data_IF_118547826565
#
_entry.id   IF_118547826565
#
_cell.length_a   1.000
_cell.length_b   1.000
_cell.length_c   1.000
_cell.angle_alpha   90.00
_cell.angle_beta   90.00
_cell.angle_gamma   90.00
#
_symmetry.space_group_name_H-M   'P 1'
#
loop_
_entity.id
_entity.type
_entity.pdbx_description
1 polymer ?
#
# COMPACT_ATOMS: atom_id res chain seq x y z
N UNK A 1 6.77 1.86 -2.21
CA UNK A 1 7.72 2.92 -2.65
C UNK A 1 9.09 2.22 -3.06
N UNK A 2 10.07 1.91 -2.39
CA UNK A 2 11.62 1.39 -2.71
C UNK A 2 11.49 0.41 -3.96
N UNK A 3 10.28 -0.20 -4.38
CA UNK A 3 10.57 -0.96 -5.18
C UNK A 3 10.04 -0.70 -7.17
N UNK A 4 9.16 0.09 -6.51
CA UNK A 4 9.14 1.29 -7.96
C UNK A 4 10.30 2.26 -8.18
N UNK A 5 10.84 3.01 -6.75
CA UNK A 5 11.92 3.87 -6.50
C UNK A 5 13.58 2.98 -7.48
N UNK A 6 13.13 1.67 -7.39
CA UNK A 6 14.92 0.98 -7.96
C UNK A 6 15.11 0.91 -8.93
N UNK A 7 14.08 1.35 -10.02
CA UNK A 7 14.37 1.51 -11.48
C UNK A 7 14.50 0.19 -12.10
N UNK A 8 14.08 -0.99 -11.14
CA UNK A 8 13.95 -2.40 -12.09
C UNK A 8 12.97 -1.83 -13.17
N UNK A 9 13.07 -2.93 -14.28
CA UNK A 9 11.86 -3.01 -15.02
C UNK A 9 10.62 -3.72 -14.52
N UNK A 10 9.71 -3.07 -14.27
CA UNK A 10 8.17 -4.32 -13.85
C UNK A 10 7.56 -4.95 -14.61
N UNK A 11 8.05 -5.06 -16.00
CA UNK A 11 7.21 -6.07 -16.39
C UNK A 11 8.37 -7.61 -16.53
N UNK A 12 9.44 -7.26 -16.37
CA UNK A 12 10.69 -8.33 -16.55
C UNK A 12 9.98 -9.32 -15.45
N UNK A 13 10.66 -10.79 -15.73
CA UNK A 13 10.26 -11.88 -15.11
C UNK A 13 11.55 -12.16 -13.99
N UNK A 14 11.59 -12.90 -12.76
CA UNK A 14 11.99 -12.84 -11.44
C UNK A 14 11.47 -14.41 -11.13
N UNK A 15 12.54 -15.24 -10.72
CA UNK A 15 12.11 -16.81 -10.28
C UNK A 15 12.95 -15.83 -8.91
N UNK A 16 11.40 -16.68 -7.62
CA UNK A 16 11.68 -16.25 -6.36
C UNK A 16 12.50 -17.56 -6.23
N UNK A 17 13.75 -16.83 -5.44
CA UNK A 17 14.69 -18.16 -5.00
C UNK A 17 14.55 -18.92 -3.36
N UNK A 18 15.37 -19.68 -3.40
CA UNK A 18 15.09 -20.83 -2.15
C UNK A 18 15.16 -20.12 -1.08
N UNK A 19 16.52 -19.31 -0.94
CA UNK A 19 16.48 -18.60 0.55
C UNK A 19 15.32 -18.10 0.93
N UNK A 20 14.26 -17.81 0.37
CA UNK A 20 12.99 -17.57 0.55
C UNK A 20 12.15 -18.49 1.62
N UNK A 21 12.61 -20.07 1.44
CA UNK A 21 11.48 -21.22 2.23
C UNK A 21 11.32 -20.65 3.60
N UNK A 22 12.40 -19.89 4.44
CA UNK A 22 11.79 -19.90 6.02
C UNK A 22 10.68 -19.04 5.86
N UNK A 23 11.37 -17.91 5.15
CA UNK A 23 10.61 -16.54 5.59
C UNK A 23 8.80 -17.37 5.06
N UNK A 24 8.70 -17.91 4.02
CA UNK A 24 7.42 -18.31 3.28
C UNK A 24 6.82 -19.24 4.31
N UNK A 25 7.23 -19.96 5.09
CA UNK A 25 6.67 -20.80 5.84
C UNK A 25 6.25 -20.01 7.23
N UNK A 26 7.10 -19.21 7.49
CA UNK A 26 7.14 -17.82 8.67
C UNK A 26 5.79 -16.93 8.63
N UNK A 27 5.69 -16.58 7.25
CA UNK A 27 4.12 -16.13 6.94
C UNK A 27 2.82 -17.14 7.34
N UNK A 28 2.81 -18.10 6.59
CA UNK A 28 2.10 -19.26 6.85
C UNK A 28 1.53 -19.56 8.31
N UNK A 29 2.63 -19.99 8.78
CA UNK A 29 2.45 -20.02 10.67
C UNK A 29 1.66 -19.16 10.93
N UNK A 30 1.97 -17.79 11.18
CA UNK A 30 1.38 -16.19 11.35
C UNK A 30 0.02 -16.09 10.70
N UNK A 31 -0.22 -16.58 9.69
CA UNK A 31 -1.34 -16.76 9.09
C UNK A 31 -1.55 -15.38 8.21
N UNK A 32 -0.22 -15.04 7.68
CA UNK A 32 -0.05 -13.65 6.86
C UNK A 32 -1.01 -14.26 5.35
N UNK A 33 -1.87 -12.70 4.69
CA UNK A 33 -2.01 -12.76 3.17
C UNK A 33 -1.23 -13.26 2.38
N UNK A 34 -1.60 -14.18 1.69
CA UNK A 34 -0.71 -14.20 0.51
C UNK A 34 -1.53 -14.19 -1.13
N UNK A 35 -0.30 -14.22 -2.05
CA UNK A 35 -0.79 -14.19 -3.36
C UNK A 35 -0.45 -15.99 -4.09
N UNK A 36 -0.05 -16.51 -2.98
CA UNK A 36 0.50 -18.46 -2.95
C UNK A 36 1.29 -18.61 -3.70
N UNK A 37 2.48 -17.41 -3.83
CA UNK A 37 3.56 -18.04 -4.50
C UNK A 37 4.11 -18.92 -4.07
N UNK A 38 5.17 -19.62 -4.54
CA UNK A 38 5.80 -21.00 -4.29
C UNK A 38 7.52 -20.83 -4.75
N UNK A 39 8.31 -21.10 -4.32
CA UNK A 39 9.83 -21.34 -4.07
C UNK A 39 10.19 -21.76 -5.96
N UNK A 40 10.93 -21.42 -6.57
CA UNK A 40 11.11 -21.17 -7.87
C UNK A 40 10.30 -21.03 -9.16
N UNK A 41 8.53 -20.35 -8.75
CA UNK A 41 8.31 -19.83 -9.78
C UNK A 41 8.43 -18.66 -10.26
N UNK A 42 8.16 -18.28 -11.62
CA UNK A 42 8.56 -17.58 -12.10
C UNK A 42 7.89 -16.75 -12.40
N UNK A 43 7.51 -15.07 -12.10
CA UNK A 43 6.71 -13.71 -11.60
C UNK A 43 6.93 -12.91 -12.57
N UNK A 44 6.43 -11.96 -13.20
CA UNK A 44 7.05 -10.86 -13.10
C UNK A 44 6.97 -9.58 -12.09
N UNK A 45 7.53 -8.92 -12.44
CA UNK A 45 7.94 -7.56 -10.92
C UNK A 45 6.55 -6.74 -10.28
N UNK A 46 5.71 -6.41 -11.87
CA UNK A 46 4.42 -5.92 -11.69
C UNK A 46 2.98 -6.51 -11.14
N UNK A 47 3.15 -8.35 -10.93
CA UNK A 47 2.31 -8.71 -10.72
C UNK A 47 2.64 -9.16 -9.10
N UNK A 48 4.32 -8.82 -8.46
CA UNK A 48 4.35 -9.17 -7.27
C UNK A 48 3.69 -7.45 -6.74
N UNK A 49 3.57 -6.43 -7.15
CA UNK A 49 2.86 -5.03 -7.18
C UNK A 49 1.73 -5.10 -6.79
N UNK A 50 0.98 -5.83 -7.78
CA UNK A 50 -0.16 -6.15 -7.40
C UNK A 50 -0.55 -6.92 -6.29
N UNK A 51 -0.02 -7.56 -6.37
CA UNK A 51 -0.15 -8.66 -4.88
C UNK A 51 0.28 -8.19 -3.80
N UNK A 52 0.64 -6.91 -3.81
CA UNK A 52 1.13 -6.71 -2.30
C UNK A 52 -0.20 -5.43 -1.73
N UNK A 53 -0.38 -5.11 -3.04
CA UNK A 53 -1.10 -3.82 -3.02
C UNK A 53 -2.62 -4.18 -3.09
N UNK A 54 -3.03 -4.92 -3.73
CA UNK A 54 -4.32 -5.82 -4.30
C UNK A 54 -4.87 -6.41 -2.56
N UNK A 55 -4.25 -7.70 -2.73
CA UNK A 55 -4.70 -8.65 -1.93
C UNK A 55 -3.52 -8.79 -0.66
N UNK A 56 -2.67 -7.48 -0.24
CA UNK A 56 -1.85 -7.53 0.94
C UNK A 56 -1.13 -8.62 1.39
N UNK A 57 -0.33 -9.65 -0.26
CA UNK A 57 0.06 -10.41 -0.45
C UNK A 57 1.63 -10.52 0.87
N UNK A 58 1.86 -11.06 1.74
CA UNK A 58 3.10 -10.87 2.48
C UNK A 58 4.52 -11.52 1.77
N UNK A 59 3.90 -12.36 0.90
CA UNK A 59 4.81 -13.44 0.13
C UNK A 59 4.97 -12.34 -0.98
N UNK A 60 4.54 -11.45 -1.66
CA UNK A 60 5.12 -10.63 -2.38
C UNK A 60 5.82 -9.85 -1.61
N UNK A 61 5.68 -9.60 -0.63
CA UNK A 61 6.57 -8.39 -0.03
C UNK A 61 7.98 -8.69 0.74
N UNK A 62 7.76 -9.87 0.52
CA UNK A 62 9.40 -10.57 0.99
C UNK A 62 10.20 -11.13 -0.47
N UNK A 63 9.50 -11.12 -1.86
CA UNK A 63 9.83 -11.22 -2.83
C UNK A 63 10.33 -9.60 -3.50
N UNK A 64 9.59 -9.16 -3.41
CA UNK A 64 10.19 -7.90 -3.56
C UNK A 64 10.91 -7.30 -2.83
N UNK A 65 11.23 -7.43 -1.24
CA UNK A 65 12.33 -7.13 -0.95
C UNK A 65 13.85 -7.49 -1.21
N UNK A 66 13.72 -8.92 -1.59
CA UNK A 66 14.58 -9.66 -1.88
C UNK A 66 15.26 -9.10 -3.34
N UNK A 67 14.63 -9.10 -4.15
CA UNK A 67 14.58 -8.73 -5.42
C UNK A 67 15.47 -7.23 -5.24
N UNK A 68 15.36 -6.23 -4.50
CA UNK A 68 15.45 -5.16 -4.75
C UNK A 68 17.06 -5.35 -3.85
N UNK A 69 16.58 -5.59 -2.62
CA UNK A 69 18.01 -5.88 -1.43
C UNK A 69 19.20 -7.09 -1.97
N UNK A 70 19.17 -7.67 -3.24
CA UNK A 70 19.79 -8.87 -3.96
C UNK A 70 19.77 -9.49 -2.78
N UNK A 71 18.41 -9.99 -2.03
CA UNK A 71 18.57 -11.40 -0.99
C UNK A 71 18.75 -11.12 0.71
N UNK A 72 19.24 -10.05 0.79
CA UNK A 72 19.18 -9.46 2.37
C UNK A 72 17.85 -8.52 2.65
N UNK A 73 16.80 -9.13 3.32
CA UNK A 73 15.98 -8.83 3.82
C UNK A 73 16.31 -7.92 4.94
N UNK A 74 17.12 -7.82 5.65
CA UNK A 74 17.49 -7.41 6.74
C UNK A 74 17.56 -5.61 6.29
N UNK A 75 18.70 -5.62 4.91
CA UNK A 75 19.24 -4.12 3.95
C UNK A 75 18.26 -3.95 3.63
N UNK A 76 16.87 -4.54 3.71
CA UNK A 76 15.61 -4.18 2.79
C UNK A 76 14.91 -3.11 3.55
N UNK A 77 14.90 -3.61 4.95
CA UNK A 77 14.38 -2.93 6.22
C UNK A 77 15.16 -1.68 6.50
N UNK A 78 16.57 -1.61 6.27
CA UNK A 78 17.59 -0.73 6.76
C UNK A 78 17.06 0.83 5.69
N UNK A 79 16.72 0.00 4.35
CA UNK A 79 16.57 0.98 3.44
C UNK A 79 14.93 1.92 3.57
N UNK A 80 14.08 0.70 4.06
CA UNK A 80 12.76 1.19 4.17
C UNK A 80 12.82 2.49 5.58
N UNK A 81 13.32 2.11 6.78
CA UNK A 81 13.89 3.47 7.51
C UNK A 81 14.87 4.19 7.18
N UNK A 82 15.65 4.64 6.32
CA UNK A 82 16.29 5.14 5.89
C UNK A 82 15.52 6.21 4.72
N UNK A 83 14.82 5.36 4.12
CA UNK A 83 13.53 6.21 3.08
C UNK A 83 12.63 6.84 3.89
N UNK A 84 11.97 6.47 5.04
CA UNK A 84 11.06 6.84 6.08
C UNK A 84 11.88 8.33 6.54
N UNK A 85 13.00 8.40 7.30
CA UNK A 85 13.61 9.21 7.63
C UNK A 85 13.86 10.57 6.61
N UNK A 86 13.66 10.36 4.96
CA UNK A 86 14.28 10.87 4.29
C UNK A 86 12.66 12.04 4.33
N UNK A 87 11.77 11.40 4.33
CA UNK A 87 10.38 11.69 3.87
C UNK A 87 10.06 12.38 5.26
N UNK A 88 10.36 12.71 6.07
CA UNK A 88 10.65 13.38 7.63
C UNK A 88 9.82 12.45 8.53
N UNK A 89 9.86 11.57 8.57
CA UNK A 89 9.14 10.43 9.53
C UNK A 89 10.14 10.13 10.67
N UNK A 90 9.21 11.00 12.00
CA UNK A 90 10.45 10.84 13.08
C UNK A 90 10.01 10.04 13.76
N UNK A 91 9.18 9.21 13.93
CA UNK A 91 7.92 8.05 15.15
C UNK A 91 7.66 7.00 14.07
N UNK A 92 8.42 6.82 13.30
CA UNK A 92 8.49 5.39 12.55
C UNK A 92 9.91 4.43 12.30
N UNK A 93 9.76 3.43 12.44
CA UNK A 93 10.53 2.27 12.44
C UNK A 93 9.71 1.31 11.88
N UNK A 94 10.89 0.75 10.86
CA UNK A 94 10.20 -0.55 10.31
C UNK A 94 10.89 -1.66 11.10
N UNK A 95 10.62 -2.67 11.12
CA UNK A 95 11.42 -4.32 11.38
C UNK A 95 11.18 -5.72 11.34
N UNK A 96 10.37 -4.99 9.81
CA UNK A 96 9.82 -6.36 8.69
C UNK A 96 9.35 -5.71 7.45
N UNK A 97 9.27 -6.78 6.73
CA UNK A 97 9.14 -6.02 5.47
C UNK A 97 7.86 -6.29 4.68
N UNK A 98 7.04 -7.07 5.48
CA UNK A 98 5.59 -7.54 5.43
C UNK A 98 4.16 -6.80 6.47
N UNK A 99 5.00 -5.92 6.93
CA UNK A 99 3.84 -5.73 8.05
C UNK A 99 3.13 -6.76 9.20
N UNK A 100 3.54 -8.10 9.46
CA UNK A 100 3.08 -9.16 9.74
C UNK A 100 3.81 -8.49 11.85
N UNK A 101 3.13 -9.19 12.49
CA UNK A 101 3.12 -8.59 13.71
C UNK A 101 4.87 -8.64 14.11
N UNK A 102 5.42 -7.51 14.86
CA UNK A 102 6.50 -7.79 15.43
C UNK A 102 6.59 -6.21 16.21
N UNK A 103 6.90 -6.01 17.52
CA UNK A 103 7.05 -4.96 18.47
C UNK A 103 8.02 -4.21 17.89
N UNK A 104 8.90 -4.19 17.12
CA UNK A 104 9.91 -3.16 16.73
C UNK A 104 8.77 -2.41 15.00
N UNK A 105 7.81 -2.78 14.92
CA UNK A 105 7.18 -2.14 13.97
C UNK A 105 6.01 -0.66 14.06
N UNK A 106 6.58 0.10 14.54
CA UNK A 106 5.79 1.43 15.03
C UNK A 106 5.93 2.46 13.64
N UNK A 107 4.74 3.36 13.92
CA UNK A 107 4.74 4.46 13.29
C UNK A 107 3.93 5.38 13.94
N UNK A 108 3.26 6.22 13.08
CA UNK A 108 2.35 7.56 13.63
C UNK A 108 1.23 7.46 12.40
N UNK A 109 0.05 8.49 12.82
CA UNK A 109 -0.90 8.81 11.49
C UNK A 109 -0.36 10.01 10.61
N UNK A 110 0.74 10.90 11.47
CA UNK A 110 1.41 12.21 10.66
C UNK A 110 2.24 11.27 9.72
N UNK A 111 3.25 10.68 10.61
CA UNK A 111 4.39 9.79 9.61
C UNK A 111 3.80 8.80 8.35
N UNK A 112 2.61 8.20 8.71
CA UNK A 112 2.07 7.28 7.55
C UNK A 112 1.65 8.27 6.42
N UNK A 113 1.05 9.37 7.32
CA UNK A 113 0.15 10.57 5.92
C UNK A 113 1.52 10.82 4.91
N UNK A 114 3.20 11.37 5.72
CA UNK A 114 3.88 11.67 4.79
C UNK A 114 4.41 10.27 3.79
N UNK A 115 4.55 9.39 4.17
CA UNK A 115 4.99 7.94 3.27
C UNK A 115 3.38 8.03 2.06
N UNK A 116 2.45 7.86 2.43
CA UNK A 116 1.48 7.87 1.38
C UNK A 116 1.16 8.86 0.57
N UNK A 117 1.41 10.33 0.83
CA UNK A 117 1.56 11.41 -0.28
C UNK A 117 2.66 11.02 -0.81
N UNK A 118 3.63 10.73 -0.90
CA UNK A 118 4.54 10.07 -1.34
C UNK A 118 4.70 9.25 -2.41
N UNK A 119 3.84 7.82 -1.62
CA UNK A 119 2.96 6.74 -2.72
C UNK A 119 1.89 7.20 -3.81
N UNK A 120 1.51 8.47 -3.33
CA UNK A 120 0.27 8.89 -4.08
C UNK A 120 0.86 9.63 -5.24
N UNK A 121 2.12 10.36 -5.34
CA UNK A 121 2.64 10.95 -6.25
C UNK A 121 3.32 9.92 -7.46
N UNK A 122 3.28 8.53 -7.27
CA UNK A 122 3.47 7.75 -8.11
C UNK A 122 2.26 7.20 -8.83
N UNK A 123 2.17 6.78 -10.02
CA UNK A 123 0.99 6.59 -11.18
C UNK A 123 0.86 5.07 -11.30
N UNK A 124 2.10 4.17 -11.36
CA UNK A 124 2.00 3.12 -11.12
C UNK A 124 1.55 2.40 -9.93
N UNK A 125 2.27 2.79 -8.88
CA UNK A 125 1.51 2.57 -7.22
C UNK A 125 -0.06 2.80 -7.59
N UNK A 126 -0.30 3.97 -7.76
CA UNK A 126 -2.02 4.39 -7.92
C UNK A 126 -2.76 3.65 -8.19
N UNK A 127 -2.18 3.09 -9.51
CA UNK A 127 -2.90 2.14 -10.87
C UNK A 127 -3.43 1.13 -9.77
N UNK A 128 -2.17 0.35 -9.58
CA UNK A 128 -2.24 -0.54 -8.63
C UNK A 128 -3.21 -0.39 -7.40
N UNK A 129 -2.96 0.12 -6.73
CA UNK A 129 -3.90 0.38 -5.35
C UNK A 129 -5.17 0.45 -5.63
N UNK A 130 -5.59 1.31 -6.90
CA UNK A 130 -6.88 1.39 -6.97
C UNK A 130 -7.68 0.29 -8.15
N UNK A 131 -7.21 -0.62 -8.09
CA UNK A 131 -7.47 -2.18 -8.76
C UNK A 131 -8.73 -3.24 -7.79
N UNK A 132 -9.79 -2.88 -8.39
CA UNK A 132 -10.21 -4.06 -7.14
C UNK A 132 -9.75 -5.32 -7.42
N UNK A 133 -9.72 -5.91 -8.68
CA UNK A 133 -9.91 -7.16 -8.61
C UNK A 133 -8.28 -7.87 -9.78
N UNK A 134 -7.47 -8.26 -9.67
CA UNK A 134 -6.06 -8.49 -10.41
C UNK A 134 -6.35 -9.70 -11.42
N UNK A 135 -6.05 -10.20 -12.35
CA UNK A 135 -5.28 -11.64 -12.39
C UNK A 135 -4.49 -11.97 -12.78
N UNK A 136 -3.88 -12.68 -11.93
CA UNK A 136 -2.49 -13.02 -12.12
C UNK A 136 -2.37 -13.92 -13.57
N UNK A 137 -1.70 -14.03 -14.54
CA UNK A 137 -1.34 -14.77 -15.18
C UNK A 137 -1.05 -16.73 -14.33
N UNK A 138 -1.40 -17.63 -15.95
CA UNK A 138 -0.15 -18.44 -15.07
C UNK A 138 0.91 -18.66 -15.14
N UNK A 139 1.58 -19.17 -14.46
CA UNK A 139 3.16 -19.38 -13.95
C UNK A 139 3.72 -20.72 -14.55
N UNK A 140 5.12 -21.23 -14.38
CA UNK A 140 5.90 -22.41 -14.67
C UNK A 140 5.14 -23.40 -13.77
N UNK A 141 4.78 -22.83 -12.28
CA UNK A 141 4.41 -23.92 -10.95
C UNK A 141 3.05 -23.32 -10.98
N UNK A 142 2.08 -22.63 -11.85
CA UNK A 142 0.42 -22.26 -11.44
C UNK A 142 -0.18 -22.60 -13.16
N UNK A 143 -0.51 -23.92 -13.49
CA UNK A 143 -1.23 -23.75 -14.37
C UNK A 143 -2.03 -23.05 -14.92
N UNK A 144 -3.02 -22.29 -14.12
CA UNK A 144 -4.33 -21.56 -14.37
C UNK A 144 -3.59 -20.24 -13.80
N UNK A 145 -4.42 -19.34 -14.35
CA UNK A 145 -4.46 -17.98 -13.52
C UNK A 145 -5.60 -18.26 -12.40
N UNK A 146 -4.96 -16.95 -11.42
CA UNK A 146 -5.49 -16.49 -10.08
C UNK A 146 -5.93 -15.06 -9.96
N UNK A 147 -7.06 -14.42 -9.55
CA UNK A 147 -7.61 -13.89 -9.39
C UNK A 147 -7.11 -13.64 -7.69
N UNK A 148 -7.18 -12.39 -7.89
CA UNK A 148 -6.70 -11.55 -6.40
C UNK A 148 -7.67 -10.67 -6.37
N UNK A 149 -8.75 -10.16 -5.16
CA UNK A 149 -9.27 -9.26 -4.86
C UNK A 149 -8.93 -8.30 -4.00
N UNK A 150 -9.04 -6.72 -4.03
CA UNK A 150 -9.35 -5.60 -3.14
C UNK A 150 -9.67 -5.91 -1.56
N UNK A 151 -8.28 -6.21 -0.32
CA UNK A 151 -8.62 -5.66 0.86
C UNK A 151 -9.43 -4.55 1.23
N UNK A 152 -9.32 -3.47 0.17
CA UNK A 152 -9.77 -1.80 0.06
C UNK A 152 -11.65 -2.12 -0.27
N UNK A 153 -12.52 -2.28 0.82
CA UNK A 153 -13.38 -2.96 0.43
C UNK A 153 -14.07 -1.41 -0.12
N UNK A 154 -14.10 -0.44 0.42
CA UNK A 154 -14.21 1.25 0.02
C UNK A 154 -14.28 1.63 -1.75
N UNK A 155 -13.15 0.17 -2.73
CA UNK A 155 -13.51 -0.12 -3.88
C UNK A 155 -14.34 -0.49 -4.58
N UNK A 156 -15.45 -1.56 -4.03
CA UNK A 156 -16.34 -2.11 -4.25
C UNK A 156 -17.40 -1.39 -4.38
N UNK A 157 -18.24 -0.94 -4.99
CA UNK A 157 -19.08 0.13 -5.65
C UNK A 157 -20.21 -0.75 -5.36
N UNK A 158 -20.53 -2.34 -4.52
CA UNK A 158 -21.90 -2.76 -4.10
C UNK A 158 -21.56 -2.96 -2.66
N UNK A 159 -20.42 -2.11 -2.11
CA UNK A 159 -20.43 -2.05 -0.57
C UNK A 159 -20.95 -0.43 0.13
N UNK A 160 -21.42 -1.05 1.02
CA UNK A 160 -22.46 0.39 1.14
C UNK A 160 -21.57 1.83 1.86
N UNK A 161 -20.42 1.47 2.27
CA UNK A 161 -19.40 2.66 1.92
C UNK A 161 -18.40 3.22 1.41
N UNK A 162 -18.94 2.56 -0.39
CA UNK A 162 -18.41 2.82 -1.06
C UNK A 162 -18.22 4.43 -1.75
N UNK A 163 -16.97 5.13 -1.63
CA UNK A 163 -17.43 6.47 -2.94
C UNK A 163 -16.80 6.67 -3.72
N UNK A 164 -17.11 6.94 -5.06
CA UNK A 164 -16.56 7.09 -6.25
C UNK A 164 -15.32 8.39 -6.30
N UNK A 165 -14.91 8.90 -4.85
CA UNK A 165 -14.26 9.89 -5.19
C UNK A 165 -12.81 9.13 -4.40
N UNK A 166 -12.96 7.87 -3.51
CA UNK A 166 -11.91 7.02 -3.16
C UNK A 166 -10.95 6.96 -4.30
N UNK A 167 -9.68 7.43 -3.83
CA UNK A 167 -8.50 6.41 -4.53
C UNK A 167 -7.39 5.73 -3.60
N UNK A 168 -7.85 4.47 -3.84
CA UNK A 168 -7.02 3.67 -2.86
C UNK A 168 -6.99 3.63 -1.85
N UNK A 169 -5.89 3.46 -0.58
CA UNK A 169 -4.42 2.75 -1.30
C UNK A 169 -4.59 1.53 -0.34
N UNK A 170 -4.39 1.76 1.23
CA UNK A 170 -3.60 0.35 1.79
C UNK A 170 -4.58 -0.04 2.93
N UNK A 171 -4.91 -0.89 3.48
CA UNK A 171 -5.41 -1.43 4.39
C UNK A 171 -4.52 -2.31 5.15
N UNK A 172 -4.63 -2.41 6.70
CA UNK A 172 -3.95 -2.87 7.31
C UNK A 172 -4.31 -3.84 8.80
N UNK A 173 -4.12 -5.01 9.42
CA UNK A 173 -4.50 -5.44 10.26
C UNK A 173 -3.79 -6.22 11.36
N UNK A 174 -3.53 -6.66 12.33
CA UNK A 174 -2.85 -7.11 13.80
C UNK A 174 -4.01 -7.21 14.51
N UNK A 175 -3.65 -8.25 15.20
CA UNK A 175 -4.56 -8.24 16.37
C UNK A 175 -3.98 -7.02 17.46
N UNK A 176 -3.10 -6.38 17.68
CA UNK A 176 -2.62 -5.43 18.49
C UNK A 176 -2.70 -3.98 17.74
N UNK A 177 -2.64 -4.01 16.55
CA UNK A 177 -2.85 -2.28 15.65
C UNK A 177 -4.15 -2.78 15.61
N UNK A 178 -5.30 -3.20 15.77
CA UNK A 178 -6.38 -3.19 15.08
C UNK A 178 -6.99 -2.77 13.56
N UNK A 179 -7.56 -2.19 13.25
CA UNK A 179 -7.97 -1.74 11.34
C UNK A 179 -7.73 -0.97 11.45
N UNK A 180 -6.42 -0.63 10.16
CA UNK A 180 -5.44 0.37 10.01
C UNK A 180 -5.91 0.85 8.66
N UNK A 181 -6.33 1.54 7.85
CA UNK A 181 -6.83 2.45 6.82
C UNK A 181 -5.69 3.61 6.25
N UNK A 182 -5.01 3.62 4.80
CA UNK A 182 -4.63 4.92 4.37
C UNK A 182 -5.33 5.06 3.27
N UNK A 183 -5.98 6.12 2.82
CA UNK A 183 -6.76 6.64 1.66
C UNK A 183 -6.58 7.95 1.25
N UNK A 184 -6.31 8.29 -0.08
CA UNK A 184 -6.68 9.38 -0.96
C UNK A 184 -8.26 9.28 -1.25
N UNK A 185 -8.68 10.50 -1.35
CA UNK A 185 -10.22 11.16 -1.83
C UNK A 185 -9.69 12.29 -3.01
N UNK A 186 -10.08 12.44 -3.76
CA UNK A 186 -10.26 13.59 -5.04
C UNK A 186 -11.76 13.42 -5.72
N UNK A 187 -12.06 14.84 -5.55
CA UNK A 187 -13.62 15.44 -5.64
C UNK A 187 -12.94 16.75 -6.15
N UNK A 188 -14.13 17.43 -7.12
CA UNK A 188 -13.58 18.61 -7.76
C UNK A 188 -12.98 19.65 -7.94
N UNK A 189 -11.44 18.93 -8.07
CA UNK A 189 -10.24 19.63 -7.66
C UNK A 189 -9.57 19.42 -6.67
N UNK A 190 -10.39 19.22 -5.79
CA UNK A 190 -9.69 19.03 -4.15
C UNK A 190 -9.17 17.41 -3.94
N UNK A 191 -8.04 16.94 -3.36
CA UNK A 191 -7.66 16.06 -2.98
C UNK A 191 -7.06 15.94 -1.78
N UNK A 192 -7.87 15.07 -0.89
CA UNK A 192 -7.33 14.92 0.17
C UNK A 192 -7.13 13.19 0.99
N UNK A 193 -6.25 13.21 1.95
CA UNK A 193 -5.58 12.47 2.26
C UNK A 193 -5.79 12.00 3.61
N UNK A 194 -6.23 10.49 4.32
CA UNK A 194 -6.52 9.99 4.88
C UNK A 194 -6.01 9.13 6.00
N UNK A 195 -5.73 8.85 7.23
CA UNK A 195 -4.72 8.01 8.12
C UNK A 195 -5.97 7.71 9.34
N UNK A 196 -6.17 6.28 9.02
CA UNK A 196 -7.51 5.86 10.51
C UNK A 196 -6.47 4.82 10.66
N UNK A 197 -6.12 4.71 12.07
CA UNK A 197 -4.89 3.18 13.07
C UNK A 197 -5.88 3.32 14.12
N UNK A 198 -6.02 1.80 14.75
CA UNK A 198 -6.21 1.42 15.92
C UNK A 198 -7.93 1.31 15.48
N UNK A 199 -8.91 1.11 14.49
CA UNK A 199 -10.10 1.19 14.59
C UNK A 199 -10.35 -0.49 14.81
N UNK A 200 -11.54 -0.55 14.55
CA UNK A 200 -12.47 -1.72 14.60
C UNK A 200 -12.66 -2.44 12.70
N UNK A 201 -13.45 -3.46 12.88
CA UNK A 201 -13.77 -3.78 11.21
C UNK A 201 -15.21 -3.54 11.35
N UNK A 202 -15.97 -2.63 12.24
CA UNK A 202 -17.30 -2.54 11.70
C UNK A 202 -17.63 -1.24 11.12
N UNK A 203 -16.63 -0.57 12.28
CA UNK A 203 -16.45 1.28 12.39
C UNK A 203 -15.54 2.00 11.16
N UNK A 204 -14.21 1.31 10.70
CA UNK A 204 -13.24 1.68 9.90
C UNK A 204 -14.00 2.06 8.67
N UNK A 205 -14.60 1.67 7.48
CA UNK A 205 -14.87 2.24 6.15
C UNK A 205 -15.95 3.16 6.72
N UNK A 206 -17.02 3.05 7.15
CA UNK A 206 -17.93 4.42 7.98
C UNK A 206 -17.04 5.64 8.34
N UNK A 207 -16.33 5.42 9.35
CA UNK A 207 -15.30 6.22 9.85
C UNK A 207 -15.05 7.11 8.53
N UNK A 208 -14.18 6.71 7.50
CA UNK A 208 -13.49 7.00 6.68
C UNK A 208 -14.36 7.68 5.74
N UNK A 209 -15.68 6.75 5.19
CA UNK A 209 -16.82 7.36 4.75
C UNK A 209 -17.09 8.94 5.54
N UNK A 210 -17.47 9.23 6.65
CA UNK A 210 -18.22 10.07 7.29
C UNK A 210 -17.04 11.56 7.38
N UNK A 211 -15.82 11.13 7.38
CA UNK A 211 -15.06 12.27 7.85
C UNK A 211 -14.49 12.87 6.38
N UNK A 212 -14.59 11.78 5.22
CA UNK A 212 -14.19 12.62 3.76
C UNK A 212 -15.53 12.96 3.53
N UNK A 213 -16.78 12.83 3.45
CA UNK A 213 -17.66 13.41 3.09
C UNK A 213 -18.01 14.85 3.94
N UNK A 214 -17.61 14.75 5.37
CA UNK A 214 -17.43 16.15 5.66
C UNK A 214 -16.50 16.75 5.65
N UNK A 215 -14.86 16.22 4.96
CA UNK A 215 -13.86 17.66 4.32
C UNK A 215 -14.36 17.73 2.94
N UNK A 216 -15.16 16.97 2.11
CA UNK A 216 -15.55 17.47 1.13
C UNK A 216 -16.53 18.61 1.06
N UNK A 217 -17.91 18.36 2.18
CA UNK A 217 -18.36 19.53 2.15
C UNK A 217 -18.15 20.68 3.09
N UNK A 218 -17.47 20.42 3.91
CA UNK A 218 -16.94 21.94 4.84
C UNK A 218 -15.82 22.62 4.10
N UNK A 219 -15.21 22.25 3.98
CA UNK A 219 -13.64 23.24 3.07
C UNK A 219 -13.92 23.33 1.22
N UNK A 220 -13.67 24.57 1.50
CA UNK A 220 -13.48 25.46 -0.12
C UNK A 220 -12.61 26.06 -0.54
N UNK A 221 -11.87 26.14 -1.82
CA UNK A 221 -11.08 26.91 -2.18
C UNK A 221 -11.55 28.63 -1.95
N UNK A 222 -11.08 29.26 -1.98
CA UNK A 222 -11.47 31.42 -1.61
C UNK A 222 -10.18 31.68 -2.28
N UNK A 223 -10.10 32.21 -3.44
CA UNK A 223 -9.57 33.03 -3.88
C UNK A 223 -8.89 33.89 -3.29
N UNK A 224 -8.00 34.36 -3.02
CA UNK A 224 -7.93 35.37 -1.64
C UNK A 224 -7.15 36.54 -2.00
N UNK A 225 -6.35 36.97 -3.49
CA UNK A 225 -6.29 37.99 -4.85
C UNK A 225 -6.67 37.61 -6.22
N UNK A 226 -7.56 38.44 -6.49
CA UNK A 226 -7.70 38.46 -8.10
C UNK A 226 -5.77 38.44 -8.66
N UNK A 227 -5.81 37.52 -9.81
CA UNK A 227 -4.40 37.35 -11.21
C UNK A 227 -4.67 38.64 -11.61
N UNK A 228 -5.37 39.15 -11.63
CA UNK A 228 -6.21 40.66 -12.87
C UNK A 228 -5.27 41.79 -12.17
N UNK A 229 -5.58 41.52 -10.74
CA UNK A 229 -5.35 42.80 -10.00
C UNK A 229 -3.19 43.01 -10.33
N UNK A 230 -3.14 43.89 -10.31
CA UNK A 230 -1.55 44.31 -11.19
C UNK A 230 -1.47 45.35 -9.55
N UNK A 231 -0.63 44.87 -8.96
CA UNK A 231 -0.15 45.50 -7.14
C UNK A 231 0.60 46.33 -8.10
N UNK A 232 0.73 47.74 -8.28
CA UNK A 232 1.26 48.59 -7.97
C UNK A 232 2.01 49.23 -6.77
N UNK A 233 3.77 49.05 -7.31
CA UNK A 233 4.30 49.37 -5.88
C UNK A 233 4.32 50.81 -6.35
#
# INVERSE_FOLDING_TARGET
LLFLESGKDMNAEITIPASLTQEFKDIQNANGSTMNLRIGETVRRIDLLYGLLVASANDAASVIASDVSGGDLTAFVAQMNARAKELGCTDTTFSCVHGLYDYGNVSTAEDLAKIAAACYANETYMQAANTLTYTLPATNLHQNERSIKSTNLMLDPEYAYHRDYVRGMKTGFTTLAGRCFVTFAQQDGHTYGLVVLGSDMDNIYRECAEILDWAFSSFSDRQLVDTETVLTT
#
